data_IF_371784401890
#
_entry.id   IF_371784401890
#
_cell.length_a   1.000
_cell.length_b   1.000
_cell.length_c   1.000
_cell.angle_alpha   90.00
_cell.angle_beta   90.00
_cell.angle_gamma   90.00
#
_symmetry.space_group_name_H-M   'P 1'
#
loop_
_entity.id
_entity.type
_entity.pdbx_description
1 polymer ?
#
# COMPACT_ATOMS: atom_id res chain seq x y z
N UNK A 1 -31.28 -2.99 -11.96
CA UNK A 1 -31.14 -1.57 -11.68
C UNK A 1 -30.40 -1.34 -12.20
N UNK A 2 -30.96 0.32 -13.51
CA UNK A 2 -29.81 1.04 -13.70
C UNK A 2 -28.90 1.88 -12.49
N UNK A 3 -27.49 1.60 -12.75
CA UNK A 3 -27.03 2.43 -11.64
C UNK A 3 -26.77 3.42 -11.43
N UNK A 4 -27.12 4.15 -9.86
CA UNK A 4 -27.10 5.24 -9.85
C UNK A 4 -25.76 5.77 -9.99
N UNK A 5 -25.27 6.76 -10.72
CA UNK A 5 -24.60 7.78 -11.03
C UNK A 5 -24.49 9.00 -9.75
N UNK A 6 -23.36 9.20 -9.15
CA UNK A 6 -23.10 9.87 -8.42
C UNK A 6 -22.74 11.43 -8.96
N UNK A 7 -23.81 12.42 -8.51
CA UNK A 7 -23.90 13.75 -9.14
C UNK A 7 -22.77 14.26 -9.05
N UNK A 8 -22.27 15.19 -10.27
CA UNK A 8 -21.04 16.15 -10.06
C UNK A 8 -21.08 16.80 -8.41
N UNK A 9 -19.95 17.27 -7.97
CA UNK A 9 -19.97 18.48 -6.90
C UNK A 9 -20.45 19.72 -7.79
N UNK A 10 -21.12 20.70 -7.23
CA UNK A 10 -21.51 21.84 -7.89
C UNK A 10 -19.93 22.24 -8.23
N UNK A 11 -19.12 23.07 -8.04
CA UNK A 11 -18.23 23.71 -8.30
C UNK A 11 -17.24 22.45 -9.35
N UNK A 12 -17.22 21.81 -9.18
CA UNK A 12 -16.81 21.30 -10.32
C UNK A 12 -17.82 20.89 -11.62
N UNK A 13 -18.89 20.74 -11.67
CA UNK A 13 -19.50 21.23 -12.20
C UNK A 13 -19.75 22.05 -12.68
N UNK A 14 -20.18 23.31 -12.33
CA UNK A 14 -19.41 24.59 -12.67
C UNK A 14 -18.08 25.07 -13.65
N UNK A 15 -17.27 24.55 -12.93
CA UNK A 15 -15.78 24.29 -13.69
C UNK A 15 -15.75 24.02 -15.45
N UNK A 16 -16.47 22.20 -15.61
CA UNK A 16 -16.69 21.74 -16.39
C UNK A 16 -17.69 22.21 -17.50
N UNK A 17 -18.55 22.93 -17.15
CA UNK A 17 -19.72 23.72 -18.01
C UNK A 17 -18.88 24.99 -18.50
N UNK A 18 -18.23 25.75 -17.95
CA UNK A 18 -17.24 26.91 -17.92
C UNK A 18 -15.86 26.48 -18.75
N UNK A 19 -15.51 25.55 -18.62
CA UNK A 19 -14.37 24.89 -19.82
C UNK A 19 -14.88 24.61 -21.23
N UNK A 20 -16.06 23.94 -21.09
CA UNK A 20 -17.09 23.64 -22.06
C UNK A 20 -17.32 24.66 -23.32
N UNK A 21 -18.08 25.96 -22.48
CA UNK A 21 -18.65 27.15 -23.00
C UNK A 21 -16.91 28.17 -23.76
N UNK A 22 -15.55 27.61 -22.73
CA UNK A 22 -14.54 28.79 -23.46
C UNK A 22 -14.13 27.55 -24.49
N UNK A 23 -14.76 25.96 -24.98
CA UNK A 23 -13.87 25.23 -25.84
C UNK A 23 -13.15 24.47 -25.77
N UNK A 24 -12.58 24.75 -24.27
CA UNK A 24 -11.64 24.17 -23.84
C UNK A 24 -11.29 22.61 -23.12
N UNK A 25 -12.73 22.17 -22.89
CA UNK A 25 -13.05 20.75 -22.69
C UNK A 25 -14.35 20.56 -23.71
N UNK A 26 -14.03 19.90 -24.97
CA UNK A 26 -14.81 18.73 -25.59
C UNK A 26 -16.24 18.19 -25.05
N UNK A 27 -17.64 18.52 -25.38
CA UNK A 27 -18.56 17.99 -25.14
C UNK A 27 -18.39 16.54 -25.16
N UNK A 28 -17.79 15.78 -25.50
CA UNK A 28 -18.07 14.29 -25.56
C UNK A 28 -17.39 13.65 -24.35
N UNK A 29 -15.91 14.39 -23.62
CA UNK A 29 -16.07 14.53 -22.53
C UNK A 29 -16.59 15.14 -21.05
N UNK A 30 -18.19 15.36 -21.06
CA UNK A 30 -18.75 15.59 -20.02
C UNK A 30 -19.56 14.71 -20.21
N UNK A 31 -20.37 13.90 -19.40
CA UNK A 31 -21.93 12.87 -19.47
C UNK A 31 -22.86 13.41 -18.77
N UNK A 32 -23.83 13.72 -19.72
CA UNK A 32 -25.26 14.66 -19.25
C UNK A 32 -25.70 13.89 -17.58
N UNK A 33 -25.12 12.75 -17.65
CA UNK A 33 -26.21 12.46 -16.40
C UNK A 33 -25.68 12.59 -15.49
N UNK A 34 -24.24 13.06 -15.20
CA UNK A 34 -23.74 13.69 -13.96
C UNK A 34 -23.72 15.02 -13.64
N UNK A 35 -24.61 15.47 -14.48
CA UNK A 35 -24.54 17.20 -14.25
C UNK A 35 -26.16 17.32 -13.56
N UNK A 36 -26.33 18.53 -12.76
CA UNK A 36 -27.66 18.80 -12.04
C UNK A 36 -28.52 18.57 -12.86
N UNK A 37 -30.14 18.51 -12.77
CA UNK A 37 -30.81 19.24 -13.66
C UNK A 37 -30.85 20.96 -14.22
N UNK A 38 -29.95 21.51 -13.33
CA UNK A 38 -29.41 22.78 -13.98
C UNK A 38 -29.03 22.73 -15.09
N UNK A 39 -27.69 22.14 -14.79
CA UNK A 39 -26.20 21.87 -15.42
C UNK A 39 -26.56 21.01 -16.68
N UNK A 40 -27.56 20.05 -16.41
CA UNK A 40 -27.81 19.07 -17.93
C UNK A 40 -28.74 20.23 -18.71
N UNK A 41 -29.96 20.71 -18.75
CA UNK A 41 -30.41 22.46 -19.34
C UNK A 41 -29.33 23.08 -20.58
N UNK A 42 -28.21 23.42 -19.20
CA UNK A 42 -27.12 24.61 -19.73
C UNK A 42 -26.25 23.49 -20.48
N UNK A 43 -25.77 22.59 -20.20
CA UNK A 43 -24.75 21.75 -21.16
C UNK A 43 -25.84 21.37 -22.73
N UNK A 44 -27.19 21.19 -22.40
CA UNK A 44 -27.79 20.42 -23.84
C UNK A 44 -28.11 21.89 -24.62
N UNK A 45 -27.73 23.27 -24.17
CA UNK A 45 -28.32 23.86 -24.73
C UNK A 45 -26.71 24.30 -25.22
N UNK A 46 -25.39 24.43 -24.92
CA UNK A 46 -23.93 24.30 -25.30
C UNK A 46 -24.01 23.28 -26.30
N UNK A 47 -24.17 22.44 -26.50
CA UNK A 47 -23.98 21.08 -27.13
C UNK A 47 -24.93 21.61 -28.74
N UNK A 48 -26.35 21.82 -28.30
CA UNK A 48 -26.94 22.10 -29.62
C UNK A 48 -26.69 23.29 -30.02
N UNK A 49 -25.66 24.26 -29.75
CA UNK A 49 -24.78 25.85 -30.37
C UNK A 49 -23.70 25.85 -30.79
N UNK A 50 -23.20 24.87 -30.05
CA UNK A 50 -21.97 25.01 -30.46
C UNK A 50 -21.44 23.75 -32.09
N UNK A 51 -22.32 23.33 -32.65
CA UNK A 51 -22.09 22.53 -33.98
C UNK A 51 -22.15 23.60 -35.26
N UNK A 52 -21.64 24.82 -34.91
CA UNK A 52 -21.06 25.92 -35.82
C UNK A 52 -19.92 26.75 -35.56
N UNK A 53 -18.65 25.79 -34.79
CA UNK A 53 -17.49 26.41 -34.34
C UNK A 53 -17.45 27.90 -34.18
N UNK A 54 -18.53 28.31 -33.44
CA UNK A 54 -17.95 29.33 -32.49
C UNK A 54 -18.34 28.96 -30.78
N UNK A 55 -17.81 29.34 -29.91
CA UNK A 55 -17.99 29.66 -28.53
C UNK A 55 -19.88 30.08 -28.68
N UNK A 56 -20.70 29.32 -27.75
CA UNK A 56 -22.19 29.98 -27.87
C UNK A 56 -22.04 31.39 -26.70
N UNK A 57 -22.40 32.43 -26.93
CA UNK A 57 -22.61 33.91 -25.64
C UNK A 57 -23.39 33.05 -24.72
N UNK A 58 -23.24 33.19 -23.74
CA UNK A 58 -23.93 32.61 -22.36
C UNK A 58 -25.40 33.25 -22.43
N UNK A 59 -26.14 34.41 -23.23
CA UNK A 59 -27.26 35.36 -23.58
C UNK A 59 -28.07 33.97 -24.40
N UNK A 60 -27.25 33.27 -25.40
CA UNK A 60 -27.44 32.64 -26.22
C UNK A 60 -27.72 31.00 -25.49
N UNK A 61 -26.86 31.15 -24.82
CA UNK A 61 -27.01 29.42 -23.90
C UNK A 61 -28.02 29.52 -23.01
N UNK A 62 -28.48 30.63 -22.00
CA UNK A 62 -29.74 31.24 -21.57
C UNK A 62 -30.74 30.84 -22.15
N UNK A 63 -31.53 31.41 -23.43
CA UNK A 63 -32.16 31.87 -23.88
C UNK A 63 -32.40 29.86 -24.24
N UNK A 64 -31.37 29.29 -24.90
CA UNK A 64 -31.86 27.41 -25.36
C UNK A 64 -31.91 26.95 -24.26
N UNK A 65 -31.32 27.12 -23.10
CA UNK A 65 -31.51 26.31 -22.17
C UNK A 65 -32.59 26.53 -21.59
N UNK A 66 -33.60 27.33 -21.69
CA UNK A 66 -34.94 27.54 -20.79
C UNK A 66 -36.21 26.96 -21.23
N UNK A 67 -35.84 25.89 -23.02
CA UNK A 67 -36.25 25.50 -23.34
C UNK A 67 -36.37 24.52 -22.59
N UNK A 68 -35.25 23.83 -22.34
CA UNK A 68 -35.56 22.20 -21.59
C UNK A 68 -35.17 22.39 -20.14
N UNK A 69 -35.40 23.68 -19.58
CA UNK A 69 -35.39 23.79 -17.56
C UNK A 69 -36.85 23.52 -17.14
N UNK A 70 -37.55 22.54 -17.09
CA UNK A 70 -38.75 22.75 -16.48
C UNK A 70 -39.09 23.83 -15.56
N UNK A 71 -38.12 24.64 -15.25
CA UNK A 71 -38.09 25.43 -13.78
C UNK A 71 -37.89 26.75 -13.65
N UNK A 72 -37.70 27.47 -12.69
CA UNK A 72 -37.29 29.38 -13.13
C UNK A 72 -36.39 29.52 -14.05
N UNK A 73 -36.42 30.30 -14.95
CA UNK A 73 -35.14 31.16 -15.52
C UNK A 73 -34.54 31.84 -14.55
N UNK A 74 -34.62 31.98 -13.38
CA UNK A 74 -34.11 32.86 -12.42
C UNK A 74 -32.61 31.50 -12.28
N UNK A 75 -33.16 30.63 -11.58
CA UNK A 75 -32.48 29.71 -11.57
C UNK A 75 -31.25 29.17 -12.34
N UNK A 76 -31.18 29.41 -14.04
CA UNK A 76 -30.52 29.16 -14.87
C UNK A 76 -29.22 30.46 -14.68
N UNK A 77 -29.92 31.84 -14.71
CA UNK A 77 -29.68 33.50 -14.62
C UNK A 77 -28.33 33.04 -13.36
N UNK A 78 -28.83 32.94 -11.82
CA UNK A 78 -28.06 32.46 -10.75
C UNK A 78 -26.59 31.08 -11.24
N UNK A 79 -27.31 30.08 -11.76
CA UNK A 79 -26.20 29.42 -12.00
C UNK A 79 -24.98 29.65 -13.09
N UNK A 80 -25.42 30.14 -14.19
CA UNK A 80 -24.98 30.47 -15.16
C UNK A 80 -24.08 31.87 -15.07
N UNK A 81 -24.15 32.75 -13.85
CA UNK A 81 -23.35 33.87 -12.86
C UNK A 81 -22.45 32.90 -12.34
N UNK A 82 -22.40 31.90 -11.60
CA UNK A 82 -21.65 30.95 -10.71
C UNK A 82 -20.84 30.47 -11.78
N UNK A 83 -21.23 29.71 -12.81
CA UNK A 83 -20.16 29.17 -13.76
C UNK A 83 -19.05 30.39 -14.54
N UNK A 84 -19.71 31.35 -14.52
CA UNK A 84 -18.97 32.69 -14.86
C UNK A 84 -18.06 33.40 -14.05
N UNK A 85 -18.39 32.57 -12.89
CA UNK A 85 -17.57 33.42 -11.61
C UNK A 85 -16.60 32.35 -10.91
N UNK A 86 -16.77 31.25 -11.62
CA UNK A 86 -16.05 29.96 -11.09
C UNK A 86 -14.70 30.34 -11.03
N UNK A 87 -13.45 30.37 -10.19
CA UNK A 87 -12.29 30.01 -10.73
C UNK A 87 -12.04 28.82 -11.21
N UNK A 88 -11.58 29.11 -12.65
CA UNK A 88 -10.70 27.64 -13.50
C UNK A 88 -9.69 27.20 -12.71
N UNK A 89 -9.90 26.08 -11.99
CA UNK A 89 -9.17 25.26 -11.83
C UNK A 89 -8.16 24.84 -13.42
N UNK A 90 -6.70 24.31 -13.82
CA UNK A 90 -6.40 24.06 -15.05
C UNK A 90 -7.25 22.84 -15.69
N UNK A 91 -7.51 22.93 -16.62
CA UNK A 91 -8.28 21.43 -17.16
C UNK A 91 -7.93 20.43 -17.48
N UNK A 92 -6.72 19.85 -16.84
CA UNK A 92 -6.02 18.67 -16.75
C UNK A 92 -6.56 18.19 -15.48
N UNK A 93 -6.69 19.01 -14.37
CA UNK A 93 -7.58 18.61 -12.63
C UNK A 93 -9.01 18.40 -12.89
N UNK A 94 -9.55 18.89 -13.97
CA UNK A 94 -10.92 18.90 -14.32
C UNK A 94 -11.18 17.73 -14.82
N UNK A 95 -10.84 17.04 -15.43
CA UNK A 95 -10.67 15.78 -16.42
C UNK A 95 -10.19 14.89 -15.48
N UNK A 96 -9.01 14.99 -14.66
CA UNK A 96 -8.60 14.06 -13.82
C UNK A 96 -9.52 13.77 -12.41
N UNK A 97 -10.56 14.95 -12.39
CA UNK A 97 -11.67 14.60 -11.38
C UNK A 97 -12.67 13.97 -11.60
N UNK A 98 -13.21 14.63 -13.15
CA UNK A 98 -13.90 13.56 -13.71
C UNK A 98 -13.51 12.40 -14.12
N UNK A 99 -13.21 11.64 -14.72
CA UNK A 99 -12.00 9.73 -14.57
C UNK A 99 -12.26 9.81 -13.21
N UNK A 100 -11.75 10.03 -12.03
CA UNK A 100 -11.79 9.94 -10.55
C UNK A 100 -12.72 8.99 -10.60
N UNK A 101 -13.90 10.53 -10.65
CA UNK A 101 -15.32 10.04 -10.27
C UNK A 101 -16.32 8.78 -10.99
N UNK A 102 -15.61 8.77 -12.06
CA UNK A 102 -15.97 7.80 -12.92
C UNK A 102 -15.98 6.60 -12.30
N UNK A 103 -14.42 6.70 -12.26
CA UNK A 103 -13.79 5.22 -11.63
C UNK A 103 -14.22 5.10 -10.17
N UNK A 104 -14.76 5.84 -9.43
CA UNK A 104 -15.24 5.05 -8.26
C UNK A 104 -16.89 4.69 -8.56
N UNK A 105 -17.62 5.49 -9.11
CA UNK A 105 -18.85 5.07 -9.83
C UNK A 105 -19.06 3.52 -10.47
N UNK A 106 -17.84 3.29 -11.33
CA UNK A 106 -17.77 1.93 -11.84
C UNK A 106 -17.51 0.59 -10.50
N UNK A 107 -16.35 0.84 -9.67
CA UNK A 107 -16.39 0.32 -8.55
C UNK A 107 -18.05 0.07 -7.51
N UNK A 108 -18.38 0.96 -7.49
CA UNK A 108 -19.61 0.91 -6.48
C UNK A 108 -20.88 0.39 -7.22
N UNK A 109 -20.83 -0.08 -8.72
CA UNK A 109 -22.05 -0.11 -9.12
C UNK A 109 -21.89 -1.95 -9.29
N UNK A 110 -20.10 -1.99 -9.39
CA UNK A 110 -20.05 -3.45 -9.67
C UNK A 110 -20.31 -4.10 -7.97
N UNK A 111 -19.85 -3.44 -7.09
CA UNK A 111 -19.95 -3.75 -5.53
C UNK A 111 -21.39 -4.13 -5.68
N UNK A 112 -21.91 -3.37 -5.90
CA UNK A 112 -23.91 -3.51 -5.72
C UNK A 112 -24.11 -4.05 -6.83
N UNK A 113 -23.81 -4.72 -7.94
CA UNK A 113 -24.57 -5.71 -8.49
C UNK A 113 -23.81 -7.47 -7.80
N UNK A 114 -22.39 -7.38 -7.88
CA UNK A 114 -21.90 -8.50 -6.66
C UNK A 114 -22.84 -9.06 -5.09
N UNK A 115 -23.12 -7.56 -4.72
CA UNK A 115 -23.85 -7.81 -3.36
C UNK A 115 -25.29 -8.80 -3.76
N UNK A 116 -25.87 -7.94 -5.01
CA UNK A 116 -26.83 -8.40 -5.68
C UNK A 116 -27.39 -9.69 -5.83
N UNK A 117 -26.37 -10.26 -6.43
CA UNK A 117 -26.27 -11.83 -6.89
C UNK A 117 -25.71 -12.64 -6.07
N UNK A 118 -25.13 -12.11 -5.17
CA UNK A 118 -24.84 -13.32 -3.88
C UNK A 118 -22.73 -13.44 -4.15
N UNK A 119 -22.60 -12.84 -4.79
CA UNK A 119 -20.99 -12.56 -4.91
C UNK A 119 -20.28 -11.89 -4.11
N UNK A 120 -19.55 -12.49 -3.00
CA UNK A 120 -18.79 -11.49 -1.81
C UNK A 120 -17.55 -11.70 -2.73
N UNK A 121 -16.87 -12.07 -3.71
CA UNK A 121 -15.48 -12.04 -3.99
C UNK A 121 -15.28 -10.55 -4.31
N UNK A 122 -14.32 -10.40 -3.90
CA UNK A 122 -13.69 -8.86 -4.37
C UNK A 122 -12.85 -8.77 -5.51
N UNK A 123 -12.69 -9.58 -5.48
CA UNK A 123 -11.55 -9.42 -7.04
C UNK A 123 -12.07 -8.66 -7.84
N UNK A 124 -13.41 -8.38 -8.89
CA UNK A 124 -13.24 -7.78 -9.56
C UNK A 124 -13.47 -6.15 -9.36
N UNK A 125 -13.97 -6.14 -7.85
CA UNK A 125 -13.89 -4.41 -7.24
C UNK A 125 -12.14 -4.11 -7.44
N UNK A 126 -11.08 -4.26 -6.89
CA UNK A 126 -10.16 -4.46 -6.91
C UNK A 126 -9.30 -4.28 -8.04
N UNK A 127 -9.77 -4.84 -8.97
CA UNK A 127 -9.18 -4.85 -10.64
C UNK A 127 -9.65 -3.62 -11.15
N UNK A 128 -11.28 -2.62 -11.05
CA UNK A 128 -11.24 -1.68 -11.18
C UNK A 128 -10.82 -1.13 -10.12
N UNK A 129 -10.56 -0.96 -9.25
CA UNK A 129 -9.85 0.01 -8.09
C UNK A 129 -8.24 0.46 -8.32
N UNK A 130 -7.53 -0.65 -8.86
CA UNK A 130 -6.37 -0.75 -9.60
C UNK A 130 -6.37 -0.19 -10.77
N UNK A 131 -7.21 -0.48 -11.62
CA UNK A 131 -7.35 0.72 -13.04
C UNK A 131 -7.66 2.14 -12.90
N UNK A 132 -8.11 2.23 -11.67
CA UNK A 132 -8.66 3.61 -11.28
C UNK A 132 -7.62 4.72 -10.30
N UNK A 133 -7.13 3.51 -9.95
CA UNK A 133 -6.16 4.72 -8.92
C UNK A 133 -4.91 5.57 -9.53
N UNK A 134 -4.58 5.36 -11.64
CA UNK A 134 -3.58 6.07 -11.59
C UNK A 134 -3.88 6.68 -13.09
N UNK A 135 -4.08 8.29 -12.49
CA UNK A 135 -3.74 9.07 -13.67
C UNK A 135 -2.31 9.55 -13.69
N UNK A 136 -1.79 9.67 -12.74
CA UNK A 136 -0.45 10.41 -12.36
C UNK A 136 0.93 10.02 -13.23
N UNK A 137 0.54 8.44 -14.25
CA UNK A 137 2.07 8.03 -15.13
C UNK A 137 1.74 8.71 -16.24
N UNK A 138 2.46 9.97 -16.44
CA UNK A 138 2.81 10.87 -17.29
C UNK A 138 4.12 9.78 -17.76
N UNK A 139 4.08 9.16 -18.83
CA UNK A 139 5.72 8.01 -18.94
C UNK A 139 6.79 9.18 -19.61
N UNK A 140 7.60 9.91 -17.82
CA UNK A 140 8.51 9.97 -17.93
C UNK A 140 10.19 9.74 -18.58
N UNK A 141 10.55 10.17 -19.67
CA UNK A 141 11.87 9.23 -19.81
C UNK A 141 12.78 8.69 -17.98
N UNK A 142 13.58 7.98 -18.57
CA UNK A 142 14.29 7.92 -17.11
C UNK A 142 15.17 8.94 -17.14
N UNK A 143 15.96 9.23 -18.28
CA UNK A 143 16.98 10.21 -18.30
C UNK A 143 16.26 11.68 -17.64
N UNK A 144 14.98 11.96 -17.69
CA UNK A 144 14.91 13.16 -17.03
C UNK A 144 14.83 12.77 -15.54
N UNK A 145 14.84 11.52 -14.51
CA UNK A 145 14.87 11.41 -13.88
C UNK A 145 16.19 11.30 -13.20
N UNK A 146 17.54 11.21 -14.39
CA UNK A 146 18.77 10.79 -13.72
C UNK A 146 19.32 12.14 -13.59
N UNK A 147 18.92 13.38 -13.93
CA UNK A 147 19.79 14.49 -13.21
C UNK A 147 19.61 14.76 -11.95
N UNK A 148 18.78 14.20 -11.09
CA UNK A 148 18.85 13.93 -9.79
C UNK A 148 20.21 13.03 -9.09
N UNK A 149 20.70 13.62 -8.20
CA UNK A 149 21.57 12.63 -7.92
C UNK A 149 20.66 11.48 -7.00
N UNK A 150 20.93 10.51 -7.55
CA UNK A 150 20.19 9.29 -7.06
C UNK A 150 20.57 9.08 -6.07
N UNK A 151 20.74 8.38 -4.56
CA UNK A 151 21.14 7.60 -3.35
C UNK A 151 20.74 6.55 -4.19
N UNK A 152 21.63 5.61 -3.16
CA UNK A 152 21.19 3.89 -2.82
C UNK A 152 19.73 4.47 -2.09
N UNK A 153 18.57 3.35 -1.97
CA UNK A 153 17.92 3.20 -1.57
C UNK A 153 18.35 2.92 -0.02
N UNK A 154 17.77 4.05 0.85
CA UNK A 154 18.25 3.65 2.19
C UNK A 154 16.80 2.79 2.75
N UNK A 155 17.19 2.14 3.56
CA UNK A 155 16.34 1.25 4.73
C UNK A 155 16.13 1.82 5.89
N UNK A 156 15.17 1.15 6.51
CA UNK A 156 14.50 1.70 8.15
C UNK A 156 15.97 0.91 9.32
N UNK A 157 16.32 1.78 9.49
CA UNK A 157 17.68 1.57 10.65
C UNK A 157 16.97 0.79 11.70
N UNK A 158 17.79 -0.26 12.41
CA UNK A 158 17.38 -0.90 13.57
C UNK A 158 18.96 -0.99 14.22
N UNK A 159 17.80 0.23 15.14
CA UNK A 159 18.99 0.33 16.72
C UNK A 159 20.01 -0.82 17.67
N UNK A 160 19.10 -2.42 17.81
CA UNK A 160 19.58 -2.81 18.13
C UNK A 160 20.27 -4.30 17.28
N UNK A 161 20.35 -3.95 15.76
CA UNK A 161 20.77 -4.94 14.79
C UNK A 161 21.70 -3.77 14.01
N UNK A 162 23.04 -3.34 14.65
CA UNK A 162 23.95 -3.10 13.85
C UNK A 162 24.98 -2.98 12.52
N UNK A 163 25.13 -4.40 12.43
CA UNK A 163 25.36 -5.16 12.02
C UNK A 163 24.42 -4.92 10.26
N UNK A 164 23.41 -5.08 10.48
CA UNK A 164 22.18 -4.50 9.36
C UNK A 164 22.58 -3.53 8.62
N UNK A 165 21.99 -2.81 9.29
CA UNK A 165 22.82 -1.12 9.43
C UNK A 165 24.02 -1.11 8.46
N UNK A 166 25.02 -1.39 8.55
CA UNK A 166 26.31 -1.07 8.24
C UNK A 166 26.62 -1.82 7.42
N UNK A 167 26.27 -3.21 6.78
CA UNK A 167 26.02 -3.73 5.38
C UNK A 167 24.91 -3.76 4.87
N UNK A 168 23.78 -3.66 5.21
CA UNK A 168 22.58 -3.39 4.24
C UNK A 168 21.89 -2.30 4.38
N UNK A 169 22.46 -0.96 4.84
CA UNK A 169 21.68 -0.14 4.71
C UNK A 169 20.16 -0.21 5.75
N UNK A 170 20.07 -0.81 6.74
CA UNK A 170 19.01 -1.16 7.41
C UNK A 170 17.66 -2.16 6.34
N UNK A 171 16.95 -2.41 6.94
CA UNK A 171 15.41 -2.79 5.76
C UNK A 171 14.96 -2.03 5.19
N UNK A 172 15.29 -2.47 3.94
CA UNK A 172 14.80 -2.24 2.43
C UNK A 172 13.99 -3.09 1.83
N UNK A 173 12.64 -2.63 1.60
CA UNK A 173 11.66 -3.56 0.54
C UNK A 173 11.22 -4.19 0.88
N UNK A 174 11.09 -5.57 0.68
CA UNK A 174 10.37 -6.98 1.15
C UNK A 174 12.15 -7.73 2.17
N UNK A 175 11.68 -7.84 3.17
CA UNK A 175 12.83 -9.24 3.78
C UNK A 175 12.06 -10.38 4.39
N UNK A 176 12.64 -11.10 3.56
CA UNK A 176 12.52 -12.42 4.18
C UNK A 176 13.67 -12.96 5.37
N UNK A 177 12.59 -13.16 6.53
CA UNK A 177 13.65 -14.03 7.60
C UNK A 177 13.36 -15.53 7.86
N UNK A 178 14.16 -16.52 7.17
CA UNK A 178 13.71 -17.99 7.73
C UNK A 178 14.81 -18.69 8.26
N UNK A 179 14.50 -19.68 8.61
CA UNK A 179 15.56 -20.62 9.58
C UNK A 179 14.19 -21.74 10.49
N UNK A 180 15.37 -22.73 10.56
CA UNK A 180 14.26 -23.43 11.36
C UNK A 180 13.28 -23.87 12.62
N UNK A 181 12.90 -24.72 12.55
CA UNK A 181 11.93 -24.14 13.99
C UNK A 181 13.04 -23.98 15.39
N UNK A 182 12.75 -23.36 16.41
CA UNK A 182 13.64 -22.59 17.64
C UNK A 182 14.15 -21.98 16.93
N UNK A 183 15.00 -21.95 15.85
CA UNK A 183 16.23 -20.85 15.50
C UNK A 183 16.44 -19.36 16.13
N UNK A 184 14.87 -19.18 16.52
CA UNK A 184 15.09 -17.74 16.89
C UNK A 184 14.47 -16.48 16.01
N UNK A 185 13.71 -17.30 15.03
CA UNK A 185 13.09 -15.85 14.15
C UNK A 185 12.14 -15.41 14.39
N UNK A 186 10.77 -15.66 15.27
CA UNK A 186 9.89 -14.68 16.01
C UNK A 186 10.31 -13.55 16.91
N UNK A 187 11.64 -14.89 17.41
CA UNK A 187 12.47 -13.43 18.20
C UNK A 187 13.20 -12.75 17.92
N UNK A 188 13.74 -12.62 16.80
CA UNK A 188 14.59 -11.90 16.14
C UNK A 188 13.55 -10.40 15.19
N UNK A 189 12.71 -11.51 14.61
CA UNK A 189 11.23 -10.71 14.04
C UNK A 189 10.51 -9.66 15.31
N UNK A 190 10.21 -10.26 16.59
CA UNK A 190 9.89 -9.20 16.80
C UNK A 190 10.77 -7.90 17.94
N UNK A 191 11.95 -8.18 17.90
CA UNK A 191 12.99 -7.77 18.45
C UNK A 191 13.10 -6.22 17.84
N UNK A 192 13.28 -6.57 15.88
CA UNK A 192 13.29 -5.79 15.05
C UNK A 192 11.94 -4.81 14.76
N UNK A 193 10.77 -5.10 15.46
CA UNK A 193 9.66 -4.93 15.25
C UNK A 193 9.80 -3.47 16.45
N UNK A 194 10.14 -4.21 17.58
CA UNK A 194 10.06 -2.87 18.79
C UNK A 194 10.99 -2.47 18.64
N UNK A 195 12.01 -2.48 18.09
CA UNK A 195 13.53 -1.47 18.31
C UNK A 195 12.89 -0.86 17.29
N UNK A 196 12.15 -0.67 15.99
CA UNK A 196 11.71 0.41 14.66
C UNK A 196 10.89 1.08 15.19
N UNK A 197 9.88 0.51 16.59
CA UNK A 197 8.65 1.68 16.80
C UNK A 197 8.86 2.33 17.56
N UNK A 198 10.35 2.77 18.20
CA UNK A 198 10.40 3.96 18.79
C UNK A 198 10.72 4.90 17.94
N UNK A 199 10.78 4.60 16.78
CA UNK A 199 10.90 6.11 15.77
C UNK A 199 9.68 6.03 14.58
N UNK A 200 8.85 5.01 14.56
CA UNK A 200 8.23 4.81 13.17
C UNK A 200 6.82 3.83 13.58
N UNK A 201 5.72 4.09 13.02
CA UNK A 201 4.79 2.98 13.32
C UNK A 201 5.17 1.53 12.96
N UNK A 202 5.14 0.59 13.25
CA UNK A 202 4.74 -1.02 13.11
C UNK A 202 3.84 -1.64 13.07
N UNK A 203 3.26 -2.41 12.62
CA UNK A 203 2.15 -3.51 12.04
C UNK A 203 2.58 -4.54 12.18
N UNK A 204 2.40 -5.80 13.30
CA UNK A 204 3.19 -6.58 13.65
C UNK A 204 1.63 -7.12 13.31
N UNK A 205 1.95 -8.45 12.26
CA UNK A 205 0.63 -9.44 12.48
C UNK A 205 0.98 -10.81 12.99
N UNK A 206 0.56 -10.99 13.63
CA UNK A 206 1.05 -12.19 14.73
C UNK A 206 -0.17 -13.80 14.30
N UNK A 207 0.10 -14.31 14.21
CA UNK A 207 -0.62 -15.78 13.24
C UNK A 207 -0.58 -16.55 14.35
N UNK A 208 0.79 -16.92 15.27
CA UNK A 208 1.10 -17.77 15.92
C UNK A 208 0.66 -18.01 17.93
N UNK A 209 0.93 -16.99 17.79
CA UNK A 209 0.85 -16.49 19.55
C UNK A 209 0.03 -15.91 20.32
N UNK A 210 -0.69 -15.02 19.31
CA UNK A 210 -1.59 -14.40 20.42
C UNK A 210 -0.98 -12.87 21.14
N UNK A 211 -1.72 -12.29 21.69
CA UNK A 211 -1.53 -10.41 22.24
C UNK A 211 -0.72 -10.45 23.89
N UNK A 212 -1.23 -11.65 24.15
CA UNK A 212 -1.09 -12.02 25.76
C UNK A 212 0.36 -12.53 26.01
N UNK A 213 0.49 -13.27 25.14
CA UNK A 213 1.70 -14.29 24.67
C UNK A 213 3.09 -13.60 23.83
N UNK A 214 2.56 -12.08 23.51
CA UNK A 214 3.70 -11.25 22.93
C UNK A 214 3.76 -10.35 23.54
N UNK A 215 2.82 -10.01 24.59
CA UNK A 215 3.02 -8.89 25.70
C UNK A 215 3.85 -9.55 26.63
N UNK A 216 3.94 -10.18 27.25
CA UNK A 216 4.62 -11.53 28.15
C UNK A 216 6.20 -11.76 27.30
N UNK A 217 6.06 -12.17 26.21
CA UNK A 217 7.36 -11.74 25.59
C UNK A 217 8.23 -10.31 25.66
N UNK A 218 7.55 -9.14 25.27
CA UNK A 218 8.19 -7.90 25.08
C UNK A 218 8.18 -7.35 26.78
N UNK A 219 7.56 -7.91 28.00
CA UNK A 219 8.09 -7.65 29.01
C UNK A 219 9.31 -8.56 29.32
N UNK A 220 9.83 -9.73 28.84
CA UNK A 220 10.87 -10.77 29.04
C UNK A 220 12.35 -9.91 28.77
N UNK A 221 11.56 -9.44 27.26
CA UNK A 221 12.76 -8.90 26.55
C UNK A 221 13.69 -7.95 27.39
N UNK A 222 12.63 -6.95 28.02
CA UNK A 222 12.97 -5.69 28.65
C UNK A 222 13.03 -6.03 30.44
N UNK A 223 12.83 -7.25 30.32
CA UNK A 223 13.08 -7.71 32.18
C UNK A 223 12.31 -6.76 33.20
N UNK A 224 10.97 -6.63 32.59
CA UNK A 224 10.12 -5.84 33.13
C UNK A 224 9.84 -4.21 33.65
N UNK A 225 11.19 -3.72 32.59
CA UNK A 225 10.82 -2.42 33.03
C UNK A 225 9.98 -1.54 32.17
N UNK A 226 9.27 -1.07 32.84
CA UNK A 226 8.08 -0.34 32.47
C UNK A 226 8.09 0.66 31.35
N UNK A 227 8.98 1.59 31.88
CA UNK A 227 9.16 2.44 31.19
C UNK A 227 10.18 2.12 29.60
N UNK A 228 10.56 1.23 29.82
CA UNK A 228 11.28 1.27 28.50
C UNK A 228 9.86 0.61 27.55
N UNK A 229 9.21 -0.85 28.12
CA UNK A 229 8.34 -1.48 27.74
C UNK A 229 7.44 -0.20 26.98
N UNK A 230 6.74 0.94 27.50
CA UNK A 230 6.08 1.91 26.93
C UNK A 230 6.39 2.88 26.21
N UNK A 231 7.86 2.75 25.90
CA UNK A 231 8.73 3.79 24.93
C UNK A 231 8.21 2.55 23.91
N UNK A 232 8.94 1.62 23.51
CA UNK A 232 9.46 0.93 22.44
C UNK A 232 7.87 -0.06 22.24
N UNK A 233 6.79 0.44 22.75
CA UNK A 233 5.71 -0.49 22.18
C UNK A 233 4.94 0.66 21.66
N UNK A 234 4.94 2.00 22.02
CA UNK A 234 4.04 3.09 21.69
C UNK A 234 3.63 3.39 20.17
N UNK A 235 4.56 2.85 18.81
CA UNK A 235 4.27 2.49 18.00
C UNK A 235 3.92 1.33 17.10
N UNK A 236 3.83 0.75 18.21
CA UNK A 236 3.90 -0.87 17.95
C UNK A 236 2.07 -1.40 18.16
N UNK A 237 1.66 -1.87 16.84
CA UNK A 237 0.61 -1.88 16.37
C UNK A 237 0.32 -3.49 15.60
N UNK A 238 -0.42 -4.25 17.22
CA UNK A 238 -0.66 -5.96 16.51
C UNK A 238 -1.71 -6.42 15.97
N UNK A 239 -1.78 -6.96 15.05
CA UNK A 239 -2.81 -7.50 14.23
C UNK A 239 -3.22 -9.43 14.62
N UNK A 240 -4.24 -9.87 13.94
CA UNK A 240 -4.08 -11.38 13.84
C UNK A 240 -4.98 -11.29 12.47
N UNK A 241 -5.21 -10.47 11.34
CA UNK A 241 -5.73 -10.72 10.64
C UNK A 241 -5.40 -9.54 9.38
N UNK A 242 -4.83 -9.91 8.01
CA UNK A 242 -4.48 -9.34 7.04
C UNK A 242 -5.62 -8.70 6.49
N UNK A 243 -7.27 -8.53 6.53
CA UNK A 243 -8.01 -8.22 5.98
C UNK A 243 -8.35 -6.77 6.86
N UNK A 244 -7.63 -6.00 7.80
CA UNK A 244 -7.75 -4.49 7.89
C UNK A 244 -6.41 -4.18 7.69
N UNK A 245 -5.10 -4.44 6.60
CA UNK A 245 -4.32 -4.19 6.15
C UNK A 245 -4.48 -2.42 5.65
N UNK A 246 -5.17 -2.17 4.56
CA UNK A 246 -5.28 -1.32 4.01
C UNK A 246 -5.88 -0.05 4.68
N UNK A 247 -6.92 -0.46 5.37
CA UNK A 247 -7.25 0.90 6.65
C UNK A 247 -6.31 0.77 7.46
N UNK A 248 -5.53 0.08 8.01
CA UNK A 248 -4.61 0.38 9.00
C UNK A 248 -3.59 1.32 8.71
N UNK A 249 -3.25 0.94 7.26
CA UNK A 249 -1.56 1.49 6.71
C UNK A 249 -2.62 3.27 6.29
N UNK A 250 -3.81 2.95 5.79
CA UNK A 250 -4.22 4.29 5.84
C UNK A 250 -4.67 5.33 6.70
N UNK A 251 -4.89 4.77 8.09
CA UNK A 251 -4.71 5.49 9.48
C UNK A 251 -3.69 6.04 9.76
N UNK A 252 -2.33 5.21 9.36
CA UNK A 252 -1.20 5.72 10.07
C UNK A 252 -0.56 6.87 8.93
N UNK A 253 -0.96 6.34 7.66
CA UNK A 253 -0.59 7.68 6.74
C UNK A 253 0.77 7.94 6.61
N UNK A 254 1.87 7.14 7.17
CA UNK A 254 3.07 7.26 7.15
C UNK A 254 4.04 6.06 6.48
N UNK A 255 5.17 6.23 5.81
CA UNK A 255 6.08 4.54 5.93
C UNK A 255 6.09 4.30 6.94
N UNK A 256 5.58 2.89 6.53
CA UNK A 256 5.09 1.57 7.73
C UNK A 256 6.50 0.70 7.95
N UNK A 257 6.53 0.13 8.69
CA UNK A 257 7.19 -1.45 8.32
C UNK A 257 5.57 -2.48 9.22
N UNK A 258 5.69 -3.11 7.82
CA UNK A 258 4.86 -4.76 8.32
C UNK A 258 5.80 -5.99 8.22
N UNK A 259 5.47 -6.34 9.28
CA UNK A 259 5.82 -7.85 10.09
C UNK A 259 4.83 -8.78 10.02
N UNK A 260 4.92 -9.80 9.10
CA UNK A 260 4.45 -11.06 9.11
C UNK A 260 4.99 -12.20 9.85
N UNK A 261 3.94 -12.80 10.94
CA UNK A 261 4.62 -13.87 11.58
C UNK A 261 3.50 -15.27 11.99
N UNK A 262 3.94 -15.71 11.07
CA UNK A 262 4.52 -16.33 10.17
C UNK A 262 3.42 -16.68 8.81
N UNK A 263 4.52 -16.82 7.42
CA UNK A 263 3.57 -16.33 6.37
C UNK A 263 2.62 -17.68 6.38
N UNK A 264 3.41 -18.34 6.66
CA UNK A 264 2.35 -20.16 6.61
C UNK A 264 1.16 -20.00 6.95
N UNK A 265 1.21 -19.71 8.27
CA UNK A 265 -0.60 -19.33 8.91
C UNK A 265 -1.57 -18.39 8.43
N UNK A 266 -1.42 -17.57 7.60
CA UNK A 266 -1.77 -16.88 7.01
C UNK A 266 -3.00 -17.10 5.97
N UNK A 267 -2.82 -18.36 5.76
CA UNK A 267 -4.01 -19.59 5.18
C UNK A 267 -4.89 -20.60 6.39
N UNK A 268 -6.55 -20.20 6.32
CA UNK A 268 -7.11 -21.32 7.43
C UNK A 268 -7.17 -22.60 6.26
N UNK A 269 -7.57 -22.37 4.85
CA UNK A 269 -7.85 -23.17 3.89
C UNK A 269 -6.16 -24.51 3.66
N UNK A 270 -6.54 -25.62 3.87
CA UNK A 270 -5.32 -26.93 3.60
C UNK A 270 -5.59 -27.03 2.06
N UNK A 271 -6.49 -26.57 0.90
CA UNK A 271 -6.66 -26.77 -0.30
C UNK A 271 -6.06 -26.16 -0.99
N UNK A 272 -6.02 -24.58 -0.56
CA UNK A 272 -5.81 -23.01 -1.57
C UNK A 272 -4.43 -22.39 -0.71
N UNK A 273 -3.83 -23.36 0.05
CA UNK A 273 -2.69 -22.42 1.25
C UNK A 273 -1.89 -22.02 0.25
N UNK A 274 -1.61 -22.64 -1.09
CA UNK A 274 -0.02 -21.58 -1.49
C UNK A 274 -0.71 -20.74 -2.30
N UNK A 275 -2.01 -21.41 -3.39
CA UNK A 275 -2.46 -19.60 -3.86
C UNK A 275 -3.03 -18.46 -2.85
N UNK A 276 -3.12 -19.13 -1.73
CA UNK A 276 -3.49 -17.69 -0.95
C UNK A 276 -2.68 -17.20 -0.31
N UNK A 277 -0.93 -17.75 -0.30
CA UNK A 277 -0.19 -17.24 0.18
C UNK A 277 0.95 -16.86 -0.87
N UNK A 278 0.65 -17.36 -1.91
CA UNK A 278 1.02 -16.09 -3.54
C UNK A 278 0.68 -14.64 -3.02
N UNK A 279 -0.79 -14.91 -3.12
CA UNK A 279 -1.69 -13.61 -3.16
C UNK A 279 -1.16 -12.70 -2.10
N UNK A 280 -1.03 -13.35 -0.43
CA UNK A 280 -0.65 -12.24 0.12
C UNK A 280 0.98 -11.67 0.53
N UNK A 281 1.82 -12.54 -0.72
CA UNK A 281 3.08 -12.14 -0.75
C UNK A 281 2.91 -11.45 -1.86
N UNK A 282 2.50 -11.15 -2.57
CA UNK A 282 1.91 -10.30 -3.58
C UNK A 282 1.34 -9.18 -3.31
N UNK A 283 0.27 -8.67 -2.50
CA UNK A 283 -0.12 -7.85 -1.62
C UNK A 283 0.39 -7.31 -1.26
N UNK A 284 1.69 -7.79 -0.31
CA UNK A 284 2.29 -6.55 0.76
C UNK A 284 3.70 -6.60 -0.30
N UNK A 285 4.29 -6.74 -1.01
CA UNK A 285 5.07 -6.61 -1.92
C UNK A 285 4.49 -5.37 -2.68
N UNK A 286 3.54 -4.99 -3.45
CA UNK A 286 2.90 -3.72 -3.75
C UNK A 286 3.23 -2.29 -2.56
N UNK A 287 3.26 -2.62 -1.74
CA UNK A 287 3.41 -1.75 -0.33
C UNK A 287 4.45 -1.09 -0.46
N UNK A 288 5.60 -1.50 -1.15
CA UNK A 288 6.94 -1.17 -1.40
C UNK A 288 6.80 0.49 -2.36
N UNK A 289 5.79 0.35 -3.54
CA UNK A 289 5.76 1.55 -3.93
C UNK A 289 5.20 2.43 -3.33
N UNK A 290 4.25 2.59 -2.21
CA UNK A 290 4.03 3.26 -1.25
C UNK A 290 5.11 3.70 0.50
N UNK A 291 6.37 3.69 -0.46
CA UNK A 291 7.76 3.56 0.97
C UNK A 291 6.97 2.65 2.12
N UNK A 292 6.54 1.66 2.08
CA UNK A 292 6.19 0.50 3.56
C UNK A 292 7.39 -0.25 3.41
N UNK A 293 7.59 -1.16 4.45
CA UNK A 293 8.87 -1.94 4.52
C UNK A 293 7.91 -3.35 4.96
N UNK A 294 8.47 -4.31 4.59
CA UNK A 294 7.90 -6.18 4.61
C UNK A 294 9.00 -6.20 5.21
N UNK A 295 8.79 -7.17 6.59
CA UNK A 295 8.98 -8.58 6.88
C UNK A 295 8.31 -9.90 6.87
N UNK A 296 8.47 -10.95 6.13
CA UNK A 296 8.15 -12.02 6.34
C UNK A 296 8.74 -12.72 7.20
N UNK A 297 8.10 -13.65 8.40
CA UNK A 297 8.98 -14.89 9.01
C UNK A 297 8.41 -16.11 8.23
N UNK A 298 9.61 -16.84 7.87
CA UNK A 298 8.93 -18.15 7.02
C UNK A 298 9.80 -19.63 7.91
N UNK A 299 9.28 -20.44 8.04
CA UNK A 299 9.81 -21.94 7.87
C UNK A 299 10.69 -22.13 7.07
N UNK A 300 11.66 -22.46 6.94
CA UNK A 300 12.80 -23.28 6.21
C UNK A 300 12.17 -24.50 5.81
N UNK A 301 11.88 -25.15 4.66
CA UNK A 301 11.86 -26.75 4.19
C UNK A 301 12.90 -27.71 5.04
N UNK A 302 12.58 -29.11 5.57
CA UNK A 302 13.54 -29.99 6.08
C UNK A 302 14.48 -30.29 5.22
N UNK A 303 14.56 -30.07 4.25
CA UNK A 303 15.35 -30.65 3.13
C UNK A 303 16.82 -29.59 3.10
N UNK A 304 16.15 -28.45 3.29
CA UNK A 304 17.42 -27.13 3.51
C UNK A 304 18.03 -26.94 5.07
N UNK A 305 17.86 -27.16 6.09
CA UNK A 305 18.32 -27.75 7.64
C UNK A 305 20.04 -27.61 7.51
N UNK A 306 20.28 -27.08 8.17
CA UNK A 306 21.73 -26.97 8.73
C UNK A 306 22.90 -26.19 7.33
N UNK A 307 22.38 -25.60 6.72
CA UNK A 307 22.79 -25.10 5.13
C UNK A 307 22.28 -23.35 4.86
N UNK A 308 22.82 -22.15 5.12
CA UNK A 308 22.11 -20.83 4.43
C UNK A 308 21.91 -21.40 2.73
N UNK A 309 20.73 -21.09 2.74
CA UNK A 309 20.16 -21.48 1.38
C UNK A 309 18.96 -20.35 0.87
N UNK A 310 19.13 -19.89 -0.90
CA UNK A 310 17.52 -19.61 -1.14
C UNK A 310 16.58 -20.39 -1.36
N UNK A 311 16.83 -21.75 -1.75
CA UNK A 311 15.64 -22.61 -1.85
C UNK A 311 14.94 -23.32 -0.27
N UNK A 312 15.23 -22.54 0.61
CA UNK A 312 14.49 -22.81 1.89
C UNK A 312 13.23 -23.04 2.15
N UNK A 313 12.05 -22.14 1.76
CA UNK A 313 10.64 -21.51 2.11
C UNK A 313 10.04 -22.98 1.97
N UNK A 314 9.36 -23.43 3.22
CA UNK A 314 8.75 -24.73 2.80
C UNK A 314 6.99 -24.66 2.47
N UNK A 315 6.65 -23.72 1.66
CA UNK A 315 5.46 -24.12 1.57
C UNK A 315 5.28 -23.31 -0.31
N UNK A 316 6.06 -21.95 -0.58
CA UNK A 316 6.50 -21.81 -1.80
C UNK A 316 7.74 -21.26 -2.27
N UNK A 317 8.35 -21.07 -3.47
CA UNK A 317 9.09 -20.19 -4.02
C UNK A 317 8.94 -18.49 -4.25
N UNK A 318 8.04 -18.19 -4.16
CA UNK A 318 7.38 -16.84 -4.68
C UNK A 318 7.55 -15.91 -3.06
N UNK A 319 7.92 -16.86 -1.79
CA UNK A 319 8.31 -15.46 -0.43
C UNK A 319 9.71 -15.32 -1.11
N UNK A 320 11.04 -16.29 -1.32
CA UNK A 320 12.05 -15.62 -1.76
C UNK A 320 12.21 -15.05 -3.13
N UNK A 321 11.46 -15.48 -4.00
CA UNK A 321 11.41 -14.31 -4.85
C UNK A 321 10.70 -13.17 -4.56
N UNK A 322 10.23 -12.91 -4.07
CA UNK A 322 9.02 -11.55 -3.56
C UNK A 322 10.29 -10.35 -2.73
N UNK A 323 11.58 -11.63 -2.14
CA UNK A 323 12.39 -10.94 -1.08
C UNK A 323 13.10 -9.85 -1.92
N UNK A 324 13.49 -8.92 -1.66
CA UNK A 324 14.56 -7.76 -1.80
C UNK A 324 15.92 -8.60 -1.29
N UNK A 325 15.67 -8.85 0.25
CA UNK A 325 16.68 -9.60 1.11
C UNK A 325 16.06 -10.84 1.79
N UNK A 326 17.04 -11.76 1.71
CA UNK A 326 16.55 -13.09 2.32
C UNK A 326 17.88 -13.30 3.77
N UNK A 327 17.51 -13.63 5.11
CA UNK A 327 17.97 -13.40 5.92
C UNK A 327 17.46 -15.09 6.33
N UNK A 328 18.60 -15.84 6.43
CA UNK A 328 18.45 -17.11 6.99
C UNK A 328 19.26 -17.32 8.49
N UNK A 329 18.47 -17.80 9.72
CA UNK A 329 18.75 -17.65 11.05
C UNK A 329 19.01 -18.96 11.56
N UNK A 330 20.24 -19.53 11.50
CA UNK A 330 20.62 -20.90 11.84
C UNK A 330 21.23 -21.18 13.13
N UNK A 331 20.36 -22.14 13.78
CA UNK A 331 20.65 -22.42 15.61
C UNK A 331 22.18 -22.65 15.40
N UNK A 332 22.66 -22.95 16.38
CA UNK A 332 24.57 -23.33 16.53
C UNK A 332 24.11 -24.45 17.61
N UNK A 333 23.83 -23.59 18.78
CA UNK A 333 23.47 -24.14 19.94
C UNK A 333 22.43 -23.45 20.71
N UNK A 334 21.95 -23.64 22.09
CA UNK A 334 21.00 -23.40 22.70
C UNK A 334 20.70 -22.01 22.95
N UNK A 335 21.69 -21.26 22.81
CA UNK A 335 22.11 -19.34 23.34
C UNK A 335 22.60 -18.85 22.22
N UNK A 336 22.81 -19.81 20.89
CA UNK A 336 23.65 -18.66 20.26
C UNK A 336 23.10 -19.26 18.24
N UNK A 337 22.68 -18.44 17.70
CA UNK A 337 21.89 -18.43 16.22
C UNK A 337 23.28 -17.87 15.48
N UNK A 338 23.68 -17.98 14.21
CA UNK A 338 23.92 -17.01 13.00
C UNK A 338 22.94 -16.57 12.31
N UNK A 339 23.30 -15.15 12.42
CA UNK A 339 22.23 -14.98 10.93
C UNK A 339 23.23 -14.20 9.70
N UNK A 340 22.39 -14.77 8.36
CA UNK A 340 22.97 -15.27 6.94
C UNK A 340 22.12 -14.57 6.73
N UNK A 341 23.44 -13.46 5.32
CA UNK A 341 21.89 -12.70 3.98
C UNK A 341 22.61 -13.94 3.03
N UNK A 342 21.20 -14.29 2.94
CA UNK A 342 21.17 -15.47 1.44
C UNK A 342 21.04 -14.77 0.29
N UNK A 343 20.30 -13.85 -0.34
CA UNK A 343 20.67 -13.05 -1.20
C UNK A 343 20.46 -11.23 -0.50
N UNK A 344 20.57 -10.60 -1.75
CA UNK A 344 20.21 -9.40 -1.65
C UNK A 344 20.23 -8.79 -2.84
N UNK A 345 19.29 -8.04 -3.60
CA UNK A 345 18.97 -7.44 -4.28
C UNK A 345 20.08 -5.67 -4.77
N UNK A 346 19.89 -4.94 -3.81
CA UNK A 346 20.20 -3.84 -3.49
C UNK A 346 22.06 -3.61 -2.98
N UNK A 347 22.40 -4.94 -2.23
CA UNK A 347 23.77 -4.66 -2.05
C UNK A 347 24.69 -5.83 -2.22
N UNK A 348 25.94 -5.90 -2.03
CA UNK A 348 27.07 -6.52 -2.93
C UNK A 348 26.83 -7.71 -1.55
N UNK A 349 26.45 -7.73 -0.18
CA UNK A 349 27.03 -8.41 0.69
C UNK A 349 25.70 -9.29 0.91
N UNK A 350 26.15 -10.66 0.80
CA UNK A 350 25.84 -12.12 0.97
C UNK A 350 26.79 -12.75 1.76
N UNK A 351 26.52 -14.18 2.53
CA UNK A 351 27.15 -14.97 3.79
C UNK A 351 26.80 -14.67 5.22
N UNK A 352 27.33 -14.62 6.10
CA UNK A 352 27.72 -14.71 7.82
C UNK A 352 27.29 -13.35 7.57
N UNK A 353 25.83 -12.79 8.45
CA UNK A 353 26.14 -11.14 8.95
C UNK A 353 27.04 -11.44 10.19
N UNK A 354 26.29 -11.65 11.19
CA UNK A 354 26.85 -11.77 12.20
C UNK A 354 26.14 -13.27 13.62
N UNK A 355 26.95 -13.37 14.60
CA UNK A 355 26.54 -13.96 15.42
C UNK A 355 25.25 -13.28 16.38
N UNK A 356 24.69 -13.82 16.62
CA UNK A 356 23.45 -13.93 17.75
C UNK A 356 23.56 -14.82 19.06
N UNK A 357 23.86 -14.41 20.29
CA UNK A 357 23.66 -14.49 21.82
C UNK A 357 22.42 -14.56 22.56
N UNK A 358 21.97 -15.18 22.43
CA UNK A 358 21.02 -14.63 23.67
C UNK A 358 21.03 -13.81 24.80
N UNK A 359 20.78 -12.97 24.95
CA UNK A 359 20.70 -12.23 26.26
C UNK A 359 19.70 -12.53 27.46
N UNK A 360 18.34 -12.87 26.87
CA UNK A 360 17.11 -13.58 27.62
C UNK A 360 16.76 -14.22 26.61
N UNK A 361 15.35 -15.09 26.80
CA UNK A 361 14.47 -15.60 26.10
C UNK A 361 13.71 -14.82 25.00
N UNK A 362 13.77 -13.32 25.01
CA UNK A 362 12.99 -12.82 23.63
C UNK A 362 13.94 -11.52 22.75
N UNK A 363 15.31 -11.91 23.47
CA UNK A 363 16.42 -10.66 23.32
C UNK A 363 17.36 -11.67 22.41
N UNK A 364 18.67 -11.12 21.14
CA UNK A 364 19.46 -11.48 20.79
C UNK A 364 20.65 -10.39 20.76
N UNK A 365 21.84 -10.54 21.49
CA UNK A 365 23.21 -9.17 21.20
C UNK A 365 24.03 -9.50 20.19
N UNK A 366 24.26 -8.84 19.66
CA UNK A 366 25.32 -9.23 18.05
C UNK A 366 26.34 -9.45 18.86
N UNK A 367 27.69 -10.59 18.75
CA UNK A 367 28.56 -10.91 18.77
C UNK A 367 29.76 -11.00 17.70
N UNK A 368 29.38 -10.14 16.68
CA UNK A 368 30.29 -10.07 15.74
C UNK A 368 30.40 -11.74 14.86
N UNK A 369 31.20 -11.46 13.88
CA UNK A 369 31.55 -12.21 13.22
C UNK A 369 32.52 -13.66 13.63
N UNK A 370 32.22 -14.44 14.27
CA UNK A 370 33.18 -16.09 15.09
C UNK A 370 34.46 -15.71 13.73
N UNK A 371 35.29 -15.81 14.06
CA UNK A 371 36.83 -16.17 13.31
C UNK A 371 36.99 -17.51 13.12
N UNK A 372 36.45 -18.20 13.64
CA UNK A 372 36.55 -19.33 13.82
C UNK A 372 35.55 -20.32 12.67
N UNK A 373 35.73 -20.45 11.80
CA UNK A 373 35.38 -21.42 10.25
C UNK A 373 36.65 -21.05 9.68
N UNK A 374 37.54 -22.20 10.33
CA UNK A 374 38.60 -22.29 9.09
C UNK A 374 38.28 -23.07 7.75
N UNK A 375 38.81 -22.95 6.79
CA UNK A 375 38.43 -23.02 5.46
C UNK A 375 38.09 -24.61 5.32
#
# INVERSE_FOLDING_TARGET
>A
MKGRQLPLNIELEHAAIHACLKGELATDQLHIEELSKTGQAIFKAIVGLGGKGKSPSTKAVLLSASEFHGGDVGDLRTYMKAVNESDMPEIEEVLETLARKRAINAVVNEATDQIATGDYSLLGIKDLVDKTASPKNKLVPLRDRMGKKIAPPVGIHIPSLPSINRELNGIYGVVVIQGEPAAGKSTLGLQIAVSVSVERPVLYYDFEQGEEVMAWHINEMFAGNRAKIDRYTENLYVRHTLGTLERDLGMLKVPTLVVVDSIQKVSHSISHKRETIDSVVHKLEALKKYGHHVIFISEKGRASYGNPSMSGSKETGEIEYAGDAVYDVMKVSEDTSELWVVKNRHYKFTGMLTSLVRENSWRFREAGRSSNRID
#
